data_IF_957475400436
#
_entry.id   IF_957475400436
#
_cell.length_a   1.000
_cell.length_b   1.000
_cell.length_c   1.000
_cell.angle_alpha   90.00
_cell.angle_beta   90.00
_cell.angle_gamma   90.00
#
_symmetry.space_group_name_H-M   'P 1'
#
loop_
_entity.id
_entity.type
_entity.pdbx_description
1 polymer ?
#
# COMPACT_ATOMS: atom_id res chain seq x y z
N UNK A 1 7.74 7.36 9.94
CA UNK A 1 8.61 6.20 10.41
C UNK A 1 7.71 5.53 9.07
N UNK A 2 8.97 4.49 8.34
CA UNK A 2 8.32 3.21 7.82
C UNK A 2 8.74 1.93 8.64
N UNK A 3 8.13 1.01 8.88
CA UNK A 3 9.07 -0.24 8.69
C UNK A 3 7.84 -1.28 8.28
N UNK A 4 8.91 -2.25 7.99
CA UNK A 4 8.58 -3.28 6.86
C UNK A 4 8.78 -4.54 7.68
N UNK A 5 8.29 -5.65 6.77
CA UNK A 5 7.63 -6.91 7.97
C UNK A 5 7.30 -7.73 6.80
N UNK A 6 7.97 -8.71 7.00
CA UNK A 6 7.24 -10.10 6.71
C UNK A 6 6.24 -10.90 7.21
N UNK A 7 5.14 -11.35 6.29
CA UNK A 7 4.41 -12.27 6.67
C UNK A 7 3.99 -12.22 8.25
N UNK A 8 2.86 -11.57 8.65
CA UNK A 8 2.67 -11.32 10.03
C UNK A 8 1.18 -12.13 10.55
N UNK A 9 0.83 -12.70 11.58
CA UNK A 9 -0.36 -13.07 11.72
C UNK A 9 -1.45 -12.36 11.44
N UNK A 10 -2.57 -12.25 11.11
CA UNK A 10 -3.59 -11.33 10.84
C UNK A 10 -5.01 -12.06 11.36
N UNK A 11 -5.46 -11.57 12.28
CA UNK A 11 -6.99 -11.53 13.00
C UNK A 11 -8.10 -11.07 12.03
N UNK A 12 -9.08 -11.79 11.45
CA UNK A 12 -10.01 -11.16 10.85
C UNK A 12 -11.12 -10.76 11.39
N UNK A 13 -11.31 -9.73 10.50
CA UNK A 13 -12.77 -8.72 11.63
C UNK A 13 -14.00 -8.89 10.88
N UNK A 14 -14.70 -9.55 11.03
CA UNK A 14 -16.42 -9.64 10.90
C UNK A 14 -16.68 -8.40 10.27
N UNK A 15 -17.10 -8.01 9.09
CA UNK A 15 -18.58 -7.07 8.62
C UNK A 15 -17.44 -5.72 8.68
N UNK A 16 -16.00 -6.24 8.60
CA UNK A 16 -15.37 -5.18 7.59
C UNK A 16 -15.27 -4.62 6.40
N UNK A 17 -14.71 -3.69 6.11
CA UNK A 17 -14.83 -3.87 4.47
C UNK A 17 -13.87 -4.27 3.74
N UNK A 18 -14.24 -4.66 2.48
CA UNK A 18 -13.05 -5.50 2.02
C UNK A 18 -11.84 -5.30 1.89
N UNK A 19 -11.22 -3.77 1.80
CA UNK A 19 -9.94 -3.42 1.85
C UNK A 19 -9.30 -3.83 3.37
N UNK A 20 -9.97 -3.93 4.13
CA UNK A 20 -9.32 -4.35 5.83
C UNK A 20 -9.27 -6.19 5.76
N UNK A 21 -7.77 -6.05 5.87
CA UNK A 21 -7.72 -7.61 5.70
C UNK A 21 -7.58 -8.09 6.91
N UNK A 22 -7.34 -7.47 8.32
CA UNK A 22 -7.41 -8.06 9.40
C UNK A 22 -7.05 -6.98 10.53
N UNK A 23 -6.60 -7.50 11.73
CA UNK A 23 -5.67 -6.99 12.28
C UNK A 23 -3.99 -7.72 12.83
N UNK A 24 -3.58 -6.80 12.74
CA UNK A 24 -2.36 -7.39 13.07
C UNK A 24 -1.76 -6.96 14.68
N UNK A 25 -1.39 -7.82 15.37
CA UNK A 25 -0.21 -7.68 16.80
C UNK A 25 1.60 -7.29 16.60
N UNK A 26 1.48 -5.60 16.53
CA UNK A 26 3.10 -5.34 16.28
C UNK A 26 3.65 -4.78 17.63
N UNK A 27 4.44 -5.97 18.17
CA UNK A 27 4.84 -5.29 19.74
C UNK A 27 3.52 -4.48 20.54
N UNK A 28 2.80 -6.22 20.98
CA UNK A 28 1.84 -5.34 21.89
C UNK A 28 0.68 -4.66 21.24
N UNK A 29 0.62 -3.44 20.28
CA UNK A 29 -0.25 -3.02 19.64
C UNK A 29 -0.80 -3.38 18.65
N UNK A 30 -2.20 -3.24 18.04
CA UNK A 30 -3.15 -3.70 17.51
C UNK A 30 -3.04 -2.71 16.09
N UNK A 31 -2.92 -2.89 15.14
CA UNK A 31 -2.69 -2.32 13.66
C UNK A 31 -3.63 -3.01 12.60
N UNK A 32 -4.31 -1.80 12.32
CA UNK A 32 -5.46 -2.29 10.98
C UNK A 32 -4.26 -2.64 10.10
N UNK A 33 -4.27 -3.77 9.37
CA UNK A 33 -3.91 -3.47 7.76
C UNK A 33 -4.88 -3.76 6.80
N UNK A 34 -4.68 -2.69 5.67
CA UNK A 34 -5.02 -2.72 4.57
C UNK A 34 -4.76 -3.71 3.70
N UNK A 35 -5.40 -4.43 2.80
CA UNK A 35 -4.69 -4.80 1.58
C UNK A 35 -4.81 -3.99 0.24
N UNK A 36 -3.67 -3.68 0.09
CA UNK A 36 -3.57 -2.92 -1.13
C UNK A 36 -4.00 -3.33 -2.54
N UNK A 37 -3.85 -4.29 -2.75
CA UNK A 37 -4.46 -4.65 -3.64
C UNK A 37 -5.88 -4.26 -4.07
N UNK A 38 -6.62 -5.03 -2.92
CA UNK A 38 -7.96 -4.55 -2.95
C UNK A 38 -8.34 -2.86 -3.19
N UNK A 39 -7.51 -2.44 -2.61
CA UNK A 39 -7.63 -0.47 -2.91
C UNK A 39 -7.34 -0.27 -4.32
N UNK A 40 -6.35 -0.82 -4.95
CA UNK A 40 -6.01 -0.50 -6.08
C UNK A 40 -6.81 -1.21 -7.12
N UNK A 41 -8.24 -2.13 -6.86
CA UNK A 41 -8.92 -2.66 -7.78
C UNK A 41 -8.33 -4.11 -8.50
N UNK A 42 -7.45 -4.41 -7.40
CA UNK A 42 -6.59 -5.74 -8.86
C UNK A 42 -7.00 -7.23 -7.86
N UNK A 43 -6.60 -8.04 -8.56
CA UNK A 43 -7.58 -9.66 -8.26
C UNK A 43 -6.67 -9.91 -6.92
N UNK A 44 -7.29 -11.13 -5.89
CA UNK A 44 -6.62 -11.14 -4.84
C UNK A 44 -5.44 -12.38 -5.18
N UNK A 45 -4.41 -11.84 -4.10
CA UNK A 45 -3.09 -12.29 -4.36
C UNK A 45 -3.18 -13.71 -4.62
N UNK A 46 -2.54 -14.27 -4.93
CA UNK A 46 -2.41 -15.65 -4.99
C UNK A 46 -2.38 -17.09 -3.87
N UNK A 47 -3.05 -17.79 -3.33
CA UNK A 47 -2.60 -18.47 -2.80
C UNK A 47 -1.40 -18.69 -2.07
N UNK A 48 -0.52 -18.94 -0.85
CA UNK A 48 0.51 -19.67 -1.01
C UNK A 48 1.28 -18.61 -1.30
N UNK A 49 1.15 -17.51 -1.18
CA UNK A 49 1.94 -16.71 -1.72
C UNK A 49 2.51 -15.24 -0.31
N UNK A 50 3.05 -14.80 0.11
CA UNK A 50 3.43 -14.34 1.32
C UNK A 50 3.12 -12.52 1.12
N UNK A 51 2.39 -11.88 1.96
CA UNK A 51 2.30 -10.29 1.79
C UNK A 51 3.29 -9.49 2.59
N UNK A 52 3.99 -8.33 2.09
CA UNK A 52 5.24 -7.87 2.66
C UNK A 52 4.14 -7.05 3.42
N UNK A 53 4.78 -6.84 4.91
CA UNK A 53 3.95 -5.46 5.84
C UNK A 53 4.57 -4.52 6.00
N UNK A 54 3.73 -3.32 5.14
CA UNK A 54 4.51 -2.16 5.40
C UNK A 54 3.99 -1.18 6.69
N UNK A 55 4.53 -0.77 7.70
CA UNK A 55 4.27 0.18 8.50
C UNK A 55 3.99 1.58 8.63
N UNK A 56 3.04 2.34 8.11
CA UNK A 56 3.33 3.71 8.15
C UNK A 56 2.46 4.42 9.07
N UNK A 57 3.15 5.45 9.62
CA UNK A 57 2.26 6.10 10.27
C UNK A 57 1.40 7.81 9.77
N UNK A 58 0.16 7.88 10.14
CA UNK A 58 -0.36 8.77 9.62
C UNK A 58 -1.55 9.38 10.94
N UNK A 59 -1.02 11.12 11.30
CA UNK A 59 -1.70 11.22 11.84
C UNK A 59 -1.48 10.57 13.37
N UNK A 60 0.12 10.28 13.64
CA UNK A 60 0.27 10.09 14.94
C UNK A 60 -0.50 7.98 14.87
N UNK A 61 -0.84 7.71 14.22
CA UNK A 61 -1.53 6.29 14.40
C UNK A 61 -0.81 5.58 13.24
N UNK A 62 -0.55 4.09 13.77
CA UNK A 62 -0.24 3.34 13.04
C UNK A 62 -0.96 2.44 11.95
N UNK A 63 -0.56 2.39 11.27
CA UNK A 63 -1.45 1.66 10.04
C UNK A 63 -0.69 0.35 9.46
N UNK A 64 -1.01 -0.45 8.82
CA UNK A 64 -0.26 -1.24 7.66
C UNK A 64 -0.38 -1.71 6.48
N UNK A 65 -0.17 -1.36 5.37
CA UNK A 65 -0.27 -2.24 4.16
C UNK A 65 0.44 -3.50 3.55
N UNK A 66 -0.57 -4.11 2.97
CA UNK A 66 -0.15 -5.43 2.72
C UNK A 66 0.04 -5.47 1.24
N UNK A 67 1.28 -5.67 0.90
CA UNK A 67 1.99 -5.19 -0.50
C UNK A 67 2.22 -7.17 -0.78
N UNK A 68 2.77 -6.61 -2.35
CA UNK A 68 3.40 -8.27 -3.00
C UNK A 68 4.85 -8.52 -2.57
N UNK A 69 5.51 -6.79 -2.93
CA UNK A 69 7.02 -7.46 -2.50
C UNK A 69 7.76 -5.79 -2.50
N UNK A 70 8.87 -5.96 -1.74
CA UNK A 70 9.53 -4.90 -1.92
C UNK A 70 10.74 -4.58 -2.98
N UNK A 71 10.64 -3.38 -3.61
CA UNK A 71 11.62 -3.27 -4.61
C UNK A 71 12.84 -2.61 -4.23
N UNK A 72 13.77 -2.25 -4.58
CA UNK A 72 15.11 -0.96 -3.77
C UNK A 72 14.33 0.24 -3.33
N UNK A 73 15.55 0.69 -2.70
CA UNK A 73 14.17 2.36 -2.19
C UNK A 73 15.26 3.40 -3.52
N UNK A 74 14.36 3.92 -3.82
CA UNK A 74 14.83 4.94 -5.06
C UNK A 74 14.82 6.63 -4.80
N UNK A 75 16.36 7.03 -5.27
CA UNK A 75 15.56 8.79 -5.09
C UNK A 75 15.16 8.97 -6.02
N UNK A 76 14.32 9.91 -6.12
CA UNK A 76 13.95 10.67 -7.19
C UNK A 76 14.23 12.33 -7.09
N UNK A 77 13.82 12.93 -8.47
CA UNK A 77 13.88 14.67 -8.64
C UNK A 77 12.52 14.51 -8.86
N UNK A 78 11.92 16.12 -8.14
CA UNK A 78 11.04 16.52 -8.08
C UNK A 78 10.60 16.95 -9.52
N UNK A 79 11.71 17.53 -10.05
CA UNK A 79 11.48 17.62 -11.64
C UNK A 79 10.80 16.81 -12.54
N UNK A 80 11.05 15.75 -12.48
CA UNK A 80 10.93 14.02 -12.67
C UNK A 80 9.39 13.92 -12.46
N UNK A 81 8.76 14.78 -11.55
CA UNK A 81 7.05 14.41 -11.33
C UNK A 81 6.78 15.06 -12.34
N UNK A 82 5.27 13.92 -12.86
CA UNK A 82 4.53 14.16 -13.78
C UNK A 82 2.92 13.77 -13.39
N UNK A 83 1.90 14.10 -13.96
CA UNK A 83 0.73 13.72 -13.63
C UNK A 83 0.42 12.54 -13.54
N UNK A 84 -0.76 11.37 -13.26
CA UNK A 84 -0.73 9.99 -13.62
C UNK A 84 -0.97 9.79 -15.05
N UNK A 85 -0.35 8.84 -15.21
CA UNK A 85 -0.65 8.19 -16.78
C UNK A 85 -2.05 7.65 -16.96
N UNK A 86 -2.58 8.31 -18.46
CA UNK A 86 -3.88 8.35 -18.82
C UNK A 86 -4.73 6.73 -19.02
N UNK A 87 -3.56 6.21 -18.88
CA UNK A 87 -3.93 4.12 -18.75
C UNK A 87 -4.44 4.19 -17.49
N UNK A 88 -4.14 5.13 -16.27
CA UNK A 88 -4.83 4.42 -15.27
C UNK A 88 -6.70 4.42 -14.84
N UNK A 89 -6.83 3.82 -14.49
CA UNK A 89 -8.15 3.42 -14.80
C UNK A 89 -8.83 2.74 -13.34
N UNK A 90 -10.08 3.63 -12.82
CA UNK A 90 -10.74 2.57 -11.60
C UNK A 90 -10.25 3.51 -10.31
N UNK A 91 -10.05 2.36 -9.35
CA UNK A 91 -9.59 2.93 -7.99
C UNK A 91 -8.23 3.46 -8.08
N UNK A 92 -7.53 2.97 -8.83
CA UNK A 92 -5.79 3.09 -9.04
C UNK A 92 -5.79 4.62 -9.09
N UNK A 93 -6.15 4.99 -10.11
CA UNK A 93 -6.47 6.27 -10.96
C UNK A 93 -6.64 7.19 -9.47
N UNK A 94 -7.56 6.65 -8.60
CA UNK A 94 -7.74 7.73 -7.27
C UNK A 94 -6.34 7.36 -6.44
N UNK A 95 -6.25 6.89 -6.23
CA UNK A 95 -4.61 6.48 -5.23
C UNK A 95 -3.53 6.81 -5.85
N UNK A 96 -3.65 7.06 -7.05
CA UNK A 96 -1.69 7.11 -7.39
C UNK A 96 -1.71 8.68 -7.37
N UNK A 97 -1.03 9.73 -6.76
CA UNK A 97 -0.85 11.41 -7.10
C UNK A 97 0.14 11.58 -8.28
N UNK A 98 0.92 10.84 -9.26
CA UNK A 98 1.64 10.90 -10.29
C UNK A 98 2.56 9.97 -10.62
N UNK A 99 3.17 10.24 -10.97
CA UNK A 99 4.97 9.38 -11.35
C UNK A 99 6.04 10.29 -11.90
N UNK A 100 6.94 9.29 -11.23
CA UNK A 100 8.44 10.13 -11.57
C UNK A 100 9.03 9.25 -12.37
N UNK A 101 9.33 9.90 -13.97
CA UNK A 101 10.44 9.39 -14.60
C UNK A 101 11.43 8.85 -14.63
N UNK A 102 11.75 7.56 -14.73
CA UNK A 102 13.23 7.02 -13.97
C UNK A 102 13.78 6.22 -15.80
N UNK A 103 15.10 5.48 -15.55
CA UNK A 103 15.38 5.30 -16.52
C UNK A 103 14.64 3.97 -17.14
N UNK A 104 14.11 4.07 -17.88
CA UNK A 104 13.70 2.87 -18.71
C UNK A 104 11.97 2.27 -18.24
N UNK A 105 11.90 3.42 -17.39
CA UNK A 105 10.58 3.13 -16.40
C UNK A 105 10.01 4.01 -15.78
N UNK A 106 8.58 3.33 -15.51
CA UNK A 106 7.53 4.92 -14.53
C UNK A 106 7.32 4.12 -13.55
N UNK A 107 7.90 5.44 -12.40
CA UNK A 107 7.66 4.69 -10.92
C UNK A 107 6.16 5.67 -10.33
N UNK A 108 5.10 4.87 -10.05
CA UNK A 108 4.09 5.49 -9.51
C UNK A 108 4.22 6.05 -8.29
N UNK A 109 3.32 6.84 -8.11
CA UNK A 109 3.37 7.51 -6.73
C UNK A 109 2.40 7.24 -5.94
N UNK A 110 1.81 6.71 -4.88
CA UNK A 110 0.64 6.38 -4.10
C UNK A 110 0.58 7.49 -3.25
N UNK A 111 -0.39 7.45 -3.06
CA UNK A 111 -0.78 8.58 -1.65
C UNK A 111 -1.34 7.87 -1.01
N UNK A 112 -0.85 7.95 0.20
CA UNK A 112 -1.07 6.79 0.96
C UNK A 112 -2.45 7.12 1.97
N UNK A 113 -2.51 8.52 2.27
CA UNK A 113 -3.98 8.83 2.81
C UNK A 113 -5.22 8.62 2.42
N UNK A 114 -5.21 8.69 0.81
CA UNK A 114 -6.12 7.59 0.57
C UNK A 114 -6.35 6.14 0.18
N UNK A 115 -5.04 5.62 0.29
CA UNK A 115 -4.90 4.27 0.10
C UNK A 115 -5.59 3.65 1.56
N UNK A 116 -5.17 4.59 2.48
CA UNK A 116 -5.79 3.70 4.12
C UNK A 116 -7.46 4.12 4.17
N UNK A 117 -7.80 5.34 3.07
CA UNK A 117 -9.19 5.01 3.15
C UNK A 117 -9.47 6.59 4.42
N UNK A 118 -8.65 7.49 4.36
CA UNK A 118 -8.95 9.00 4.98
C UNK A 118 -9.20 9.52 4.25
#
# INVERSE_FOLDING_TARGET
MQEVLRSQQLTRVPLAPSAVAGLINLRGQVVTAIELRERLGRPPRPEGTEAVVIVVRLHGEAVSLLVDSIADVVDVDARDFEAPPDTLEGPARELIRGAYKLDGKLLLALDVHKAVGS
#
